data_IF_076361998953
#
_entry.id   IF_076361998953
#
_cell.length_a   1.000
_cell.length_b   1.000
_cell.length_c   1.000
_cell.angle_alpha   90.00
_cell.angle_beta   90.00
_cell.angle_gamma   90.00
#
_symmetry.space_group_name_H-M   'P 1'
#
loop_
_entity.id
_entity.type
_entity.pdbx_description
1 polymer ?
#
# COMPACT_ATOMS: atom_id res chain seq x y z
N UNK A 1 -7.95 7.74 20.67
CA UNK A 1 -7.31 7.85 18.79
C UNK A 1 -6.03 7.71 19.41
N UNK A 2 -5.35 6.33 17.68
CA UNK A 2 -4.39 6.01 17.56
C UNK A 2 -3.29 7.42 16.91
N UNK A 3 -2.40 7.98 17.63
CA UNK A 3 -1.94 8.74 16.46
C UNK A 3 -1.83 8.44 14.80
N UNK A 4 -1.66 9.46 14.09
CA UNK A 4 -2.06 9.70 12.30
C UNK A 4 -0.18 8.70 12.47
N UNK A 5 1.27 8.90 12.85
CA UNK A 5 2.18 8.39 12.73
C UNK A 5 2.30 6.76 12.61
N UNK A 6 1.15 6.28 13.99
CA UNK A 6 1.25 5.07 14.44
C UNK A 6 0.61 4.46 13.52
N UNK A 7 -1.00 4.46 12.92
CA UNK A 7 -1.53 4.33 11.63
C UNK A 7 -0.14 3.80 10.24
N UNK A 8 0.35 4.78 9.99
CA UNK A 8 1.13 5.11 8.55
C UNK A 8 2.23 3.92 9.23
N UNK A 9 2.88 3.60 10.09
CA UNK A 9 4.31 2.44 10.50
C UNK A 9 3.33 1.52 10.29
N UNK A 10 2.17 1.81 11.09
CA UNK A 10 1.93 -0.07 11.13
C UNK A 10 1.02 -0.12 8.96
N UNK A 11 1.01 0.64 8.32
CA UNK A 11 0.51 0.27 7.20
C UNK A 11 2.05 0.67 6.50
N UNK A 12 3.14 0.99 6.29
CA UNK A 12 4.28 0.77 5.92
C UNK A 12 5.08 -0.93 6.24
N UNK A 13 4.47 -0.94 7.68
CA UNK A 13 4.89 -2.39 7.89
C UNK A 13 4.18 -3.45 7.63
N UNK A 14 2.46 -3.58 6.85
CA UNK A 14 2.21 -3.99 6.14
C UNK A 14 2.12 -5.08 5.22
N UNK A 15 2.92 -3.34 4.13
CA UNK A 15 3.11 -3.18 2.51
C UNK A 15 4.95 -4.18 3.29
N UNK A 16 6.08 -3.96 3.83
CA UNK A 16 7.47 -4.29 4.07
C UNK A 16 6.74 -5.92 3.98
N UNK A 17 6.31 -6.42 5.19
CA UNK A 17 5.66 -7.86 4.88
C UNK A 17 4.99 -8.78 3.55
N UNK A 18 4.73 -7.98 2.88
CA UNK A 18 4.47 -8.18 1.48
C UNK A 18 3.14 -8.28 0.99
N UNK A 19 2.24 -7.85 2.03
CA UNK A 19 0.76 -7.52 2.06
C UNK A 19 0.60 -6.42 1.65
N UNK A 20 1.27 -6.13 0.21
CA UNK A 20 0.72 -4.60 -0.83
C UNK A 20 -0.63 -4.58 -0.75
N UNK A 21 -1.35 -5.26 -1.05
CA UNK A 21 -2.86 -5.15 -0.94
C UNK A 21 -3.55 -4.20 0.40
N UNK A 22 -3.64 -5.05 1.34
CA UNK A 22 -4.00 -5.01 2.95
C UNK A 22 -3.32 -3.49 3.23
N UNK A 23 -1.96 -3.52 2.61
CA UNK A 23 -1.41 -1.88 3.10
C UNK A 23 -2.32 -1.31 2.33
N UNK A 24 -2.60 -1.29 1.33
CA UNK A 24 -3.49 -0.41 0.33
C UNK A 24 -4.87 0.20 0.73
N UNK A 25 -5.63 -1.06 1.35
CA UNK A 25 -6.59 -0.95 1.50
C UNK A 25 -7.40 -0.29 3.34
N UNK A 26 -5.96 -0.07 3.65
CA UNK A 26 -5.73 0.35 4.94
C UNK A 26 -5.51 1.79 5.15
N UNK A 27 -4.51 2.19 3.81
CA UNK A 27 -4.06 4.09 3.25
C UNK A 27 -5.22 4.48 2.85
N UNK A 28 -6.31 4.04 1.81
CA UNK A 28 -7.26 4.41 1.34
C UNK A 28 -8.47 4.71 2.66
N UNK A 29 -8.52 3.65 3.38
CA UNK A 29 -9.67 3.61 4.90
C UNK A 29 -9.00 5.36 5.47
N UNK A 30 -7.47 5.26 5.17
CA UNK A 30 -7.16 6.33 6.46
C UNK A 30 -7.18 7.31 5.49
N UNK A 31 -7.02 7.88 4.19
CA UNK A 31 -7.25 8.86 3.43
C UNK A 31 -8.64 9.77 3.38
N UNK A 32 -9.81 8.71 3.60
CA UNK A 32 -11.09 9.03 3.75
C UNK A 32 -11.52 10.09 5.34
N UNK A 33 -10.34 10.11 6.17
CA UNK A 33 -10.30 10.18 7.92
C UNK A 33 -9.20 11.51 7.63
N UNK A 34 -8.71 11.49 7.47
CA UNK A 34 -7.50 12.69 7.31
C UNK A 34 -7.65 14.10 6.38
N UNK A 35 -7.92 15.42 7.08
CA UNK A 35 -7.82 16.04 6.06
C UNK A 35 -6.83 16.14 5.16
N UNK A 36 -7.46 17.09 3.81
CA UNK A 36 -6.21 16.97 2.79
C UNK A 36 -5.30 17.36 2.69
N UNK A 37 -4.79 18.43 3.86
CA UNK A 37 -3.55 19.06 4.08
C UNK A 37 -2.75 17.45 4.69
N UNK A 38 -2.59 16.70 5.43
CA UNK A 38 -2.17 15.57 5.86
C UNK A 38 -1.99 14.30 4.63
N UNK A 39 -3.04 14.57 3.61
CA UNK A 39 -3.65 13.71 2.34
C UNK A 39 -1.96 13.08 1.54
N UNK A 40 -1.40 14.30 1.00
CA UNK A 40 -0.55 14.37 0.27
C UNK A 40 0.48 13.17 0.47
N UNK A 41 1.28 12.99 1.59
CA UNK A 41 2.06 11.76 1.93
C UNK A 41 1.73 10.90 1.93
N UNK A 42 0.20 10.73 1.82
CA UNK A 42 -0.30 9.60 2.08
C UNK A 42 -0.55 9.12 0.42
N UNK A 43 -0.82 10.00 -0.21
CA UNK A 43 -1.23 9.52 -1.69
C UNK A 43 -0.05 9.12 -2.54
N UNK A 44 1.49 10.03 -1.97
CA UNK A 44 2.96 9.56 -2.71
C UNK A 44 2.77 8.25 -2.26
N UNK A 45 2.63 7.59 -1.10
CA UNK A 45 2.82 6.08 -0.42
C UNK A 45 1.54 5.26 -1.53
N UNK A 46 0.39 5.70 -1.84
CA UNK A 46 -0.23 5.21 -2.23
C UNK A 46 0.18 4.40 -4.04
N UNK A 47 0.55 5.94 -4.30
CA UNK A 47 0.83 5.83 -6.23
C UNK A 47 2.33 4.42 -6.25
N UNK A 48 3.27 4.37 -4.76
CA UNK A 48 4.37 3.44 -4.59
C UNK A 48 3.71 2.11 -4.37
N UNK A 49 2.72 1.64 -3.59
CA UNK A 49 2.38 0.81 -3.39
C UNK A 49 1.51 0.20 -4.42
N UNK A 50 0.72 0.78 -5.03
CA UNK A 50 -0.35 0.25 -6.46
C UNK A 50 1.20 -0.53 -7.90
N UNK A 51 2.28 0.75 -7.90
CA UNK A 51 2.98 0.65 -8.69
C UNK A 51 3.59 -0.86 -8.30
N UNK A 52 4.19 -1.05 -7.14
CA UNK A 52 4.53 -2.29 -6.55
C UNK A 52 3.83 -3.81 -6.97
N UNK A 53 2.89 -3.37 -6.42
CA UNK A 53 2.04 -4.45 -6.57
C UNK A 53 1.35 -4.88 -7.88
N UNK A 54 1.20 -4.12 -8.80
CA UNK A 54 1.44 -4.12 -10.02
C UNK A 54 2.66 -4.86 -10.60
N UNK A 55 3.49 -4.91 -10.33
CA UNK A 55 5.14 -4.90 -10.79
C UNK A 55 4.46 -6.94 -10.09
N UNK A 56 4.30 -6.96 -9.00
CA UNK A 56 4.37 -8.09 -8.04
C UNK A 56 3.33 -9.41 -9.14
N UNK A 57 2.26 -8.55 -9.44
CA UNK A 57 1.17 -9.29 -10.10
C UNK A 57 1.58 -9.50 -11.80
N UNK A 58 2.35 -9.17 -11.56
CA UNK A 58 3.22 -9.40 -13.33
C UNK A 58 3.84 -10.70 -13.02
N UNK A 59 5.10 -9.93 -12.07
CA UNK A 59 6.03 -11.49 -11.75
C UNK A 59 5.21 -12.52 -11.80
N UNK A 60 4.32 -12.88 -11.34
CA UNK A 60 3.64 -13.89 -10.70
C UNK A 60 3.00 -14.32 -12.23
N UNK A 61 2.28 -13.45 -12.70
CA UNK A 61 1.21 -14.14 -13.94
C UNK A 61 2.72 -14.73 -14.84
N UNK A 62 3.67 -13.80 -15.09
CA UNK A 62 5.19 -14.23 -15.77
C UNK A 62 5.32 -15.79 -15.77
N UNK A 63 5.88 -15.78 -14.42
CA UNK A 63 5.60 -17.51 -13.18
C UNK A 63 4.86 -18.37 -14.10
N UNK A 64 3.92 -17.94 -13.88
CA UNK A 64 2.69 -18.97 -13.83
C UNK A 64 2.43 -19.62 -15.59
N UNK A 65 3.07 -18.44 -16.80
CA UNK A 65 3.12 -18.89 -17.78
C UNK A 65 4.15 -19.56 -18.34
N UNK A 66 5.45 -19.37 -17.44
CA UNK A 66 6.95 -19.78 -18.14
C UNK A 66 7.50 -21.31 -17.09
N UNK A 67 6.64 -21.58 -16.03
CA UNK A 67 6.91 -22.66 -15.21
C UNK A 67 5.70 -23.71 -15.64
N UNK A 68 5.39 -23.91 -17.12
CA UNK A 68 4.83 -25.04 -17.54
C UNK A 68 5.60 -25.19 -18.87
#
# INVERSE_FOLDING_TARGET
>A
MAKLSDLVKQIDKTAKEGDRERALKMLESLLKKVPEAKAQPLLKRRKLYRTELATEKRIIALEKKYSA
#
